data_IF_880224232285
#
_entry.id   IF_880224232285
#
_cell.length_a   1.000
_cell.length_b   1.000
_cell.length_c   1.000
_cell.angle_alpha   90.00
_cell.angle_beta   90.00
_cell.angle_gamma   90.00
#
_symmetry.space_group_name_H-M   'P 1'
#
loop_
_entity.id
_entity.type
_entity.pdbx_description
1 polymer ?
#
# COMPACT_ATOMS: atom_id res chain seq x y z
N UNK A 1 -21.09 5.08 -1.39
CA UNK A 1 -19.55 5.71 -1.21
C UNK A 1 -18.04 4.75 -1.73
N UNK A 2 -17.50 5.93 -1.99
CA UNK A 2 -16.41 5.43 -2.47
C UNK A 2 -15.31 4.49 -1.18
N UNK A 3 -13.99 3.75 -1.56
CA UNK A 3 -13.37 3.18 -0.35
C UNK A 3 -12.70 3.95 0.42
N UNK A 4 -12.39 4.49 0.29
CA UNK A 4 -11.37 5.89 1.17
C UNK A 4 -13.08 6.61 2.43
N UNK A 5 -13.86 7.00 1.27
CA UNK A 5 -14.78 7.96 2.12
C UNK A 5 -15.57 6.70 3.27
N UNK A 6 -15.61 5.44 3.15
CA UNK A 6 -16.08 4.03 4.06
C UNK A 6 -15.61 3.85 4.82
N UNK A 7 -14.25 3.68 4.12
CA UNK A 7 -12.70 3.59 5.32
C UNK A 7 -12.75 4.86 6.58
N UNK A 8 -13.06 5.75 6.44
CA UNK A 8 -12.70 7.11 7.35
C UNK A 8 -13.83 7.04 8.34
N UNK A 9 -15.21 6.56 7.57
CA UNK A 9 -16.36 6.56 8.57
C UNK A 9 -16.13 5.53 9.59
N UNK A 10 -15.73 4.17 9.16
CA UNK A 10 -15.40 3.65 10.01
C UNK A 10 -14.36 3.79 11.27
N UNK A 11 -13.55 4.77 11.38
CA UNK A 11 -12.42 4.74 11.94
C UNK A 11 -12.92 5.16 13.21
N UNK A 12 -14.10 5.93 13.73
CA UNK A 12 -14.88 5.95 14.75
C UNK A 12 -15.53 4.92 15.63
N UNK A 13 -15.46 3.45 15.34
CA UNK A 13 -16.17 2.50 15.88
C UNK A 13 -14.79 1.35 15.73
N UNK A 14 -13.85 1.76 15.24
CA UNK A 14 -12.63 0.31 15.16
C UNK A 14 -12.05 0.84 16.92
N UNK A 15 -12.09 -0.55 17.11
CA UNK A 15 -11.32 -0.35 18.68
C UNK A 15 -10.55 -1.64 18.95
N UNK A 16 -9.51 -1.86 17.69
CA UNK A 16 -8.60 -2.73 17.55
C UNK A 16 -7.24 -2.12 17.75
N UNK A 17 -6.33 -2.75 17.81
CA UNK A 17 -4.94 -2.50 18.04
C UNK A 17 -3.86 -1.72 17.00
N UNK A 18 -4.74 -2.82 15.61
CA UNK A 18 -4.30 -2.66 14.12
C UNK A 18 -5.70 -2.56 13.27
N UNK A 19 -5.36 -2.39 12.29
CA UNK A 19 -6.68 -2.27 11.08
C UNK A 19 -5.97 -2.66 9.69
N UNK A 20 -7.15 -3.52 9.11
CA UNK A 20 -6.59 -3.62 7.99
C UNK A 20 -7.81 -3.63 6.87
N UNK A 21 -6.95 -2.84 5.91
CA UNK A 21 -7.53 -2.21 4.76
C UNK A 21 -7.49 -3.67 3.73
N UNK A 22 -8.64 -4.15 3.37
CA UNK A 22 -8.63 -5.34 2.52
C UNK A 22 -9.76 -5.22 1.96
N UNK A 23 -9.58 -5.63 0.23
CA UNK A 23 -10.71 -5.35 -0.66
C UNK A 23 -11.54 -7.19 -0.91
N UNK A 24 -12.91 -6.87 -1.30
CA UNK A 24 -13.22 -8.01 -0.98
C UNK A 24 -12.90 -9.30 -2.00
N UNK A 25 -11.99 -8.56 -3.04
CA UNK A 25 -11.64 -10.08 -4.19
C UNK A 25 -10.06 -10.09 -3.84
N UNK A 26 -10.04 -9.40 -2.63
CA UNK A 26 -8.21 -10.33 -2.31
C UNK A 26 -7.83 -11.60 -1.71
N UNK A 27 -7.40 -12.68 -2.20
CA UNK A 27 -6.98 -13.58 -2.20
C UNK A 27 -5.59 -13.60 -1.10
N UNK A 28 -5.87 -14.11 0.44
CA UNK A 28 -4.90 -13.94 0.98
C UNK A 28 -4.17 -15.03 1.38
N UNK A 29 -2.85 -15.11 1.32
CA UNK A 29 -2.36 -16.44 1.39
C UNK A 29 -2.07 -16.67 2.61
N UNK A 30 -1.36 -17.84 2.63
CA UNK A 30 -1.44 -18.87 4.09
C UNK A 30 -0.50 -18.13 5.00
N UNK A 31 -0.13 -17.32 6.23
CA UNK A 31 0.74 -17.03 6.84
C UNK A 31 0.97 -15.28 6.79
N UNK A 32 0.06 -15.08 5.76
CA UNK A 32 0.17 -13.67 5.20
C UNK A 32 -0.16 -12.60 6.59
N UNK A 33 -0.34 -12.48 6.85
CA UNK A 33 -1.05 -11.68 7.98
C UNK A 33 -0.48 -12.28 9.56
N UNK A 34 -0.07 -13.31 9.97
CA UNK A 34 0.94 -13.49 11.05
C UNK A 34 2.06 -13.55 11.10
N UNK A 35 2.61 -13.48 9.91
CA UNK A 35 4.04 -12.62 9.35
C UNK A 35 3.91 -11.31 9.95
N UNK A 36 2.47 -10.80 8.70
CA UNK A 36 2.54 -8.86 8.97
C UNK A 36 2.54 -8.24 10.38
N UNK A 37 1.82 -9.07 11.23
CA UNK A 37 1.23 -8.66 12.56
C UNK A 37 2.83 -8.91 13.47
N UNK A 38 3.47 -9.88 12.85
CA UNK A 38 4.80 -10.22 13.76
C UNK A 38 5.99 -9.45 13.33
N UNK A 39 6.07 -8.42 12.37
CA UNK A 39 6.72 -7.55 11.63
C UNK A 39 6.24 -6.33 12.17
N UNK A 40 4.97 -5.74 12.59
CA UNK A 40 4.95 -4.46 12.87
C UNK A 40 4.81 -4.65 14.99
N UNK A 41 4.57 -6.19 15.35
CA UNK A 41 5.38 -6.16 16.93
C UNK A 41 6.51 -5.73 16.92
N UNK A 42 7.64 -6.53 16.21
CA UNK A 42 8.29 -6.21 16.10
C UNK A 42 9.54 -4.56 16.02
N UNK A 43 8.88 -4.07 15.07
CA UNK A 43 9.04 -2.29 14.46
C UNK A 43 7.75 -1.57 15.11
N UNK A 44 8.71 -0.36 15.59
CA UNK A 44 7.19 1.32 15.39
C UNK A 44 7.42 1.49 14.44
N UNK A 45 6.83 1.01 13.58
CA UNK A 45 5.92 1.67 12.44
C UNK A 45 4.32 1.95 12.20
N UNK A 46 4.22 2.90 11.67
CA UNK A 46 2.73 3.21 11.38
C UNK A 46 2.00 3.18 11.02
N UNK A 47 2.37 2.33 9.70
CA UNK A 47 1.38 1.09 8.42
C UNK A 47 2.48 0.11 7.91
N UNK A 48 2.19 -0.82 7.69
CA UNK A 48 2.82 -1.81 6.76
C UNK A 48 1.80 -2.04 5.44
N UNK A 49 2.53 -1.97 4.30
CA UNK A 49 2.16 -2.93 3.08
C UNK A 49 2.62 -4.41 2.73
N UNK A 50 1.46 -5.02 2.20
CA UNK A 50 1.76 -6.14 1.66
C UNK A 50 2.42 -5.91 0.13
N UNK A 51 2.88 -6.93 -1.15
CA UNK A 51 3.44 -7.20 -1.89
C UNK A 51 2.26 -7.61 -2.43
N UNK A 52 1.60 -6.90 -3.33
CA UNK A 52 0.28 -7.40 -4.44
C UNK A 52 0.81 -8.19 -5.69
N UNK A 53 0.03 -8.89 -5.64
CA UNK A 53 0.07 -10.19 -7.22
C UNK A 53 -0.77 -10.10 -7.77
N UNK A 54 -0.72 -10.10 -9.12
CA UNK A 54 -2.41 -10.14 -9.61
C UNK A 54 -2.81 -11.48 -10.60
N UNK A 55 -3.65 -11.91 -11.04
CA UNK A 55 -3.93 -13.05 -11.08
C UNK A 55 -2.72 -13.55 -12.15
N UNK A 56 -2.29 -13.26 -12.75
CA UNK A 56 -0.82 -13.70 -13.98
C UNK A 56 -0.02 -13.79 -13.28
N UNK A 57 0.58 -13.49 -11.55
CA UNK A 57 1.66 -14.12 -11.22
C UNK A 57 2.38 -12.61 -11.26
N UNK A 58 1.80 -11.41 -12.21
CA UNK A 58 2.70 -9.93 -11.97
C UNK A 58 2.52 -9.37 -10.86
N UNK A 59 3.54 -8.39 -10.57
CA UNK A 59 3.47 -7.18 -9.71
C UNK A 59 2.55 -6.70 -10.25
N UNK A 60 1.49 -6.02 -9.24
CA UNK A 60 0.89 -4.53 -9.28
C UNK A 60 1.83 -3.94 -9.22
N UNK A 61 2.00 -3.10 -9.93
CA UNK A 61 2.55 -2.09 -10.11
C UNK A 61 2.05 -0.82 -9.72
N UNK A 62 0.75 -0.58 -9.57
CA UNK A 62 0.00 0.38 -8.58
C UNK A 62 0.12 0.60 -7.18
N UNK A 63 0.29 -0.84 -6.40
CA UNK A 63 0.84 -1.21 -5.47
C UNK A 63 1.75 -0.56 -5.13
N UNK A 64 2.96 0.25 -5.83
CA UNK A 64 3.98 0.69 -5.34
C UNK A 64 3.56 2.46 -5.57
N UNK A 65 3.15 2.61 -4.17
CA UNK A 65 2.60 4.10 -4.46
C UNK A 65 3.61 4.66 -3.24
N UNK A 66 4.77 5.33 -3.87
CA UNK A 66 5.78 6.25 -3.24
C UNK A 66 4.63 7.38 -3.02
N UNK A 67 4.85 7.96 -1.88
CA UNK A 67 4.03 8.95 -1.20
C UNK A 67 4.19 10.00 -2.40
N UNK A 68 2.98 10.39 -3.14
CA UNK A 68 2.99 11.71 -3.84
C UNK A 68 3.68 12.93 -2.80
N UNK A 69 4.53 13.32 -3.50
CA UNK A 69 5.20 14.86 -2.65
C UNK A 69 5.15 15.82 -4.40
N UNK A 70 4.95 16.73 -4.00
CA UNK A 70 5.06 17.75 -5.05
C UNK A 70 6.13 17.66 -6.00
N UNK A 71 7.68 16.99 -5.74
CA UNK A 71 8.87 16.83 -6.46
C UNK A 71 8.91 15.40 -7.09
N UNK A 72 8.25 14.20 -6.28
CA UNK A 72 8.25 13.51 -7.00
C UNK A 72 6.35 13.63 -8.18
N UNK A 73 5.30 14.32 -7.85
CA UNK A 73 4.44 14.40 -8.51
C UNK A 73 5.56 16.20 -10.54
N UNK A 74 6.26 16.60 -10.13
CA UNK A 74 6.81 17.16 -11.13
C UNK A 74 7.84 16.16 -11.78
N UNK A 75 8.86 15.35 -11.02
CA UNK A 75 9.40 14.28 -11.76
C UNK A 75 8.68 13.58 -12.38
N UNK A 76 8.08 12.95 -12.22
CA UNK A 76 7.79 11.74 -12.54
C UNK A 76 6.40 12.04 -13.80
N UNK A 77 5.39 13.37 -12.71
CA UNK A 77 4.26 13.52 -13.93
C UNK A 77 4.66 14.63 -15.08
N UNK A 78 5.20 15.62 -14.39
CA UNK A 78 5.42 16.68 -15.60
C UNK A 78 6.45 16.72 -16.35
N UNK A 79 7.66 16.05 -15.54
CA UNK A 79 8.75 16.11 -16.47
C UNK A 79 9.58 14.94 -16.97
N UNK A 80 8.64 14.20 -16.80
CA UNK A 80 8.75 12.64 -17.22
C UNK A 80 10.48 11.97 -17.10
N UNK A 81 10.98 12.77 -16.20
CA UNK A 81 13.06 12.71 -16.19
C UNK A 81 13.16 10.85 -15.19
N UNK A 82 12.24 10.14 -14.74
CA UNK A 82 12.01 8.70 -14.62
C UNK A 82 12.15 8.02 -15.77
N UNK A 83 12.21 8.30 -16.82
CA UNK A 83 11.64 8.11 -18.07
C UNK A 83 13.17 7.60 -18.73
N UNK A 84 13.85 8.97 -18.61
CA UNK A 84 15.40 9.69 -19.48
C UNK A 84 16.22 8.49 -18.43
N UNK A 85 16.06 8.82 -16.99
CA UNK A 85 16.88 7.94 -16.32
C UNK A 85 16.53 7.29 -15.72
N UNK A 86 16.30 5.75 -15.62
CA UNK A 86 15.30 4.92 -15.30
C UNK A 86 16.08 4.22 -13.98
N UNK A 87 17.34 4.57 -13.72
CA UNK A 87 18.53 4.08 -12.90
C UNK A 87 18.77 4.87 -12.22
N UNK A 88 18.42 6.24 -11.51
CA UNK A 88 18.61 7.20 -10.47
C UNK A 88 17.72 6.93 -9.96
N UNK A 89 18.46 5.85 -8.27
CA UNK A 89 17.92 6.25 -7.26
C UNK A 89 18.11 7.25 -6.55
#
# INVERSE_FOLDING_TARGET
LGFAIGNNFAKDIVNSEYVLFLNTDTVVPAGTLSGSLGYLKKHKLGALGCKLILPDGSLDKDARRSFITPWIGLVHLFLKLDRIFPRSK
#
